data_IF_590200781682
#
_entry.id   IF_590200781682
#
_cell.length_a   1.000
_cell.length_b   1.000
_cell.length_c   1.000
_cell.angle_alpha   90.00
_cell.angle_beta   90.00
_cell.angle_gamma   90.00
#
_symmetry.space_group_name_H-M   'P 1'
#
loop_
_entity.id
_entity.type
_entity.pdbx_description
1 polymer ?
#
# COMPACT_ATOMS: atom_id res chain seq x y z
N UNK A 1 -66.97 30.40 -17.96
CA UNK A 1 -66.13 29.55 -17.10
C UNK A 1 -66.15 27.51 -17.34
N UNK A 2 -65.58 27.98 -18.91
CA UNK A 2 -65.26 26.04 -18.94
C UNK A 2 -64.84 25.42 -18.04
N UNK A 3 -65.19 24.81 -16.86
CA UNK A 3 -64.11 23.81 -16.26
C UNK A 3 -63.49 22.62 -17.11
N UNK A 4 -62.06 23.10 -17.67
CA UNK A 4 -61.69 21.85 -18.24
C UNK A 4 -61.60 20.57 -17.69
N UNK A 5 -62.05 19.76 -18.26
CA UNK A 5 -61.74 18.03 -17.46
C UNK A 5 -61.29 17.31 -18.00
N UNK A 6 -59.74 17.31 -17.47
CA UNK A 6 -58.94 16.03 -17.80
C UNK A 6 -58.81 15.03 -16.97
N UNK A 7 -58.96 13.95 -16.87
CA UNK A 7 -58.37 12.69 -16.60
C UNK A 7 -57.13 11.53 -16.61
N UNK A 8 -56.59 12.59 -17.77
CA UNK A 8 -55.06 11.94 -17.89
C UNK A 8 -54.26 12.22 -16.62
N UNK A 9 -53.10 11.57 -16.51
CA UNK A 9 -52.35 11.00 -15.09
C UNK A 9 -51.31 11.99 -16.15
N UNK A 10 -50.27 12.88 -15.47
CA UNK A 10 -49.46 13.36 -15.72
C UNK A 10 -47.80 12.05 -16.17
N UNK A 11 -47.42 12.64 -16.92
CA UNK A 11 -46.01 11.01 -17.56
C UNK A 11 -44.76 11.81 -16.74
N UNK A 12 -44.41 11.07 -16.17
CA UNK A 12 -43.17 11.43 -15.81
C UNK A 12 -41.64 10.23 -16.11
N UNK A 13 -40.94 11.09 -16.97
CA UNK A 13 -39.91 10.56 -17.77
C UNK A 13 -38.47 10.57 -16.58
N UNK A 14 -38.01 9.18 -16.13
CA UNK A 14 -36.81 9.52 -15.86
C UNK A 14 -35.88 9.67 -16.80
N UNK A 15 -34.53 10.28 -16.16
CA UNK A 15 -33.47 10.66 -16.78
C UNK A 15 -32.11 9.34 -16.82
N UNK A 16 -31.64 9.11 -17.99
CA UNK A 16 -30.83 7.83 -17.74
C UNK A 16 -29.50 8.48 -17.37
N UNK A 17 -29.48 7.34 -15.68
CA UNK A 17 -28.40 7.63 -15.45
C UNK A 17 -27.35 6.58 -15.46
N UNK A 18 -25.83 6.24 -15.49
CA UNK A 18 -24.56 5.93 -15.60
C UNK A 18 -24.55 4.65 -13.62
N UNK A 19 -24.62 3.86 -14.03
CA UNK A 19 -23.65 3.16 -12.91
C UNK A 19 -22.54 3.95 -11.97
N UNK A 20 -23.16 4.29 -10.70
CA UNK A 20 -21.83 5.18 -9.78
C UNK A 20 -20.91 3.44 -9.53
N UNK A 21 -19.75 4.53 -9.32
CA UNK A 21 -18.34 3.32 -8.72
C UNK A 21 -17.95 4.24 -7.15
N UNK A 22 -18.12 3.47 -6.05
CA UNK A 22 -18.19 3.96 -4.50
C UNK A 22 -18.70 5.55 -4.44
N UNK A 23 -19.29 6.20 -5.16
CA UNK A 23 -19.81 7.55 -5.36
C UNK A 23 -20.98 7.46 -4.62
N UNK A 24 -20.82 8.98 -3.94
CA UNK A 24 -22.33 9.15 -3.54
C UNK A 24 -23.57 9.21 -4.35
N UNK A 25 -24.70 9.21 -3.80
CA UNK A 25 -26.31 9.20 -4.55
C UNK A 25 -25.85 10.49 -4.81
N UNK A 26 -26.17 10.81 -6.26
CA UNK A 26 -26.39 12.11 -6.88
C UNK A 26 -27.53 12.70 -6.63
N UNK A 27 -28.19 14.48 -6.96
CA UNK A 27 -29.53 14.69 -6.89
C UNK A 27 -30.03 14.17 -8.31
N UNK A 28 -31.29 13.89 -8.54
CA UNK A 28 -32.27 13.41 -9.81
C UNK A 28 -33.13 14.41 -10.10
N UNK A 29 -32.96 15.00 -11.69
CA UNK A 29 -34.08 15.31 -12.59
C UNK A 29 -34.54 14.51 -12.95
N UNK A 30 -36.49 14.31 -13.13
CA UNK A 30 -37.14 13.97 -14.07
C UNK A 30 -37.61 15.13 -14.68
N UNK A 31 -38.09 14.74 -15.73
CA UNK A 31 -39.06 15.58 -16.56
C UNK A 31 -40.41 15.41 -16.77
N UNK A 32 -41.61 15.76 -16.79
CA UNK A 32 -42.70 15.13 -16.67
C UNK A 32 -43.75 15.98 -17.87
N UNK A 33 -44.31 15.66 -18.47
CA UNK A 33 -45.51 16.06 -19.26
C UNK A 33 -46.88 16.09 -19.28
N UNK A 34 -47.65 16.90 -19.30
CA UNK A 34 -49.24 16.46 -19.53
C UNK A 34 -50.20 17.54 -20.37
N UNK A 35 -51.08 16.74 -20.43
CA UNK A 35 -52.03 17.54 -21.35
C UNK A 35 -53.50 18.82 -21.22
N UNK A 36 -52.86 18.57 -19.67
CA UNK A 36 -53.64 20.02 -18.97
C UNK A 36 -53.23 20.95 -18.35
N UNK A 37 -51.33 20.58 -18.29
CA UNK A 37 -50.62 21.33 -17.80
C UNK A 37 -48.88 21.86 -18.89
N UNK A 38 -48.42 22.33 -18.52
CA UNK A 38 -47.35 22.93 -19.41
C UNK A 38 -46.29 22.02 -18.97
N UNK A 39 -46.56 20.87 -18.39
CA UNK A 39 -45.21 20.02 -17.93
C UNK A 39 -44.23 20.70 -16.84
N UNK A 40 -42.79 20.44 -16.99
CA UNK A 40 -41.77 20.52 -15.80
C UNK A 40 -40.72 19.77 -15.37
N UNK A 41 -39.92 20.29 -14.38
CA UNK A 41 -39.01 19.23 -13.93
C UNK A 41 -39.27 19.13 -12.40
N UNK A 42 -38.89 18.22 -11.97
CA UNK A 42 -39.17 17.35 -10.83
C UNK A 42 -37.59 17.04 -10.13
N UNK A 43 -36.93 17.72 -8.84
CA UNK A 43 -35.71 17.02 -8.40
C UNK A 43 -35.80 16.48 -7.06
N UNK A 44 -35.15 15.76 -7.24
CA UNK A 44 -34.87 14.73 -5.52
C UNK A 44 -33.69 14.87 -5.34
N UNK A 45 -33.36 15.49 -4.16
CA UNK A 45 -31.74 15.70 -3.52
C UNK A 45 -30.99 14.34 -3.72
N UNK A 46 -31.53 13.75 -3.44
CA UNK A 46 -30.78 11.85 -2.92
C UNK A 46 -32.37 11.05 -2.86
N UNK A 47 -31.86 9.62 -3.06
CA UNK A 47 -32.62 8.52 -2.99
C UNK A 47 -33.80 8.38 -1.61
N UNK A 48 -34.67 8.62 -2.28
CA UNK A 48 -36.51 8.31 -1.10
C UNK A 48 -35.88 7.02 -0.42
N UNK A 49 -35.34 5.91 -0.96
CA UNK A 49 -35.15 4.79 -0.15
C UNK A 49 -33.57 3.51 -0.56
N UNK A 50 -32.96 3.39 -0.42
CA UNK A 50 -32.03 2.51 -0.39
C UNK A 50 -31.96 0.69 -0.27
N UNK A 51 -31.68 0.21 -1.08
CA UNK A 51 -31.48 -1.05 -1.11
C UNK A 51 -30.44 -1.62 -1.47
N UNK A 52 -29.83 -3.10 -0.57
CA UNK A 52 -28.65 -3.70 -0.88
C UNK A 52 -28.72 -4.74 -2.11
N UNK A 53 -27.87 -4.94 -2.84
CA UNK A 53 -27.59 -6.19 -3.78
C UNK A 53 -27.81 -7.35 -2.60
N UNK A 54 -28.26 -8.67 -3.53
CA UNK A 54 -28.10 -9.53 -2.30
C UNK A 54 -27.04 -10.69 -2.62
N UNK A 55 -26.16 -10.05 -3.35
CA UNK A 55 -24.38 -10.21 -3.14
C UNK A 55 -23.69 -9.28 -2.75
N UNK A 56 -24.52 -8.08 -2.77
CA UNK A 56 -23.68 -7.19 -1.79
C UNK A 56 -22.88 -5.91 -2.30
N UNK A 57 -22.52 -6.34 -3.41
CA UNK A 57 -21.44 -5.56 -4.36
C UNK A 57 -22.44 -4.26 -4.87
N UNK A 58 -23.49 -3.87 -4.87
CA UNK A 58 -24.07 -2.54 -5.30
C UNK A 58 -25.11 -2.22 -4.18
N UNK A 59 -25.64 -1.00 -4.21
CA UNK A 59 -26.85 -0.38 -3.90
C UNK A 59 -27.64 0.00 -4.68
N UNK A 60 -28.98 -0.27 -4.42
CA UNK A 60 -29.79 0.84 -5.30
C UNK A 60 -30.79 1.73 -5.07
N UNK A 61 -30.24 3.07 -5.42
CA UNK A 61 -30.91 4.29 -4.54
C UNK A 61 -32.29 4.57 -5.37
N UNK A 62 -33.60 4.63 -5.30
CA UNK A 62 -34.80 4.76 -5.59
C UNK A 62 -35.29 6.01 -5.54
N UNK A 63 -35.92 6.68 -6.52
CA UNK A 63 -35.90 8.16 -6.39
C UNK A 63 -37.46 8.00 -6.59
N UNK A 64 -38.53 8.34 -6.04
CA UNK A 64 -39.79 8.53 -6.26
C UNK A 64 -40.49 9.94 -5.96
N UNK A 65 -40.75 10.01 -8.14
CA UNK A 65 -41.17 11.32 -8.03
C UNK A 65 -43.25 11.71 -8.13
N UNK A 66 -43.27 12.66 -7.48
CA UNK A 66 -44.87 12.68 -7.45
C UNK A 66 -45.32 13.68 -7.93
N UNK A 67 -46.20 14.36 -8.96
CA UNK A 67 -46.83 15.65 -9.26
C UNK A 67 -48.40 15.38 -9.45
N UNK A 68 -48.85 16.89 -9.18
CA UNK A 68 -50.57 17.00 -9.44
C UNK A 68 -50.17 17.60 -10.83
N UNK A 69 -51.41 17.70 -11.87
CA UNK A 69 -51.45 18.78 -12.63
C UNK A 69 -52.42 19.30 -12.50
N UNK A 70 -52.81 20.68 -12.64
CA UNK A 70 -53.64 21.73 -12.81
C UNK A 70 -55.35 20.89 -12.55
N UNK A 71 -55.73 20.18 -13.43
CA UNK A 71 -56.44 19.27 -13.18
C UNK A 71 -57.06 18.59 -12.15
N UNK A 72 -55.88 18.07 -11.05
CA UNK A 72 -55.90 17.39 -10.08
C UNK A 72 -55.43 16.05 -9.97
N UNK A 73 -54.93 15.53 -11.83
CA UNK A 73 -54.42 13.87 -11.19
C UNK A 73 -52.93 13.72 -10.54
N UNK A 74 -53.03 12.77 -10.54
CA UNK A 74 -51.85 12.04 -9.61
C UNK A 74 -50.69 11.43 -10.59
N UNK A 75 -49.79 12.07 -10.65
CA UNK A 75 -48.25 11.18 -11.46
C UNK A 75 -47.52 10.64 -10.50
N UNK A 76 -47.20 9.85 -10.89
CA UNK A 76 -45.98 8.66 -9.86
C UNK A 76 -45.30 8.10 -10.64
N UNK A 77 -43.90 8.10 -10.21
CA UNK A 77 -42.71 7.33 -11.44
C UNK A 77 -41.42 7.25 -10.34
N UNK A 78 -41.44 5.77 -9.71
CA UNK A 78 -39.90 5.52 -9.83
C UNK A 78 -38.42 5.26 -10.75
N UNK A 79 -37.89 6.29 -10.02
CA UNK A 79 -36.34 6.03 -10.74
C UNK A 79 -35.24 5.23 -10.43
N UNK A 80 -34.27 4.54 -10.80
CA UNK A 80 -32.91 4.35 -9.90
C UNK A 80 -32.13 4.19 -10.28
N UNK A 81 -30.92 4.67 -9.42
CA UNK A 81 -29.52 4.59 -9.83
C UNK A 81 -28.69 3.60 -8.59
N UNK A 82 -27.86 2.75 -9.62
CA UNK A 82 -27.16 1.91 -8.90
C UNK A 82 -25.42 2.53 -8.87
N UNK A 83 -25.43 2.02 -7.62
CA UNK A 83 -24.18 2.28 -6.94
C UNK A 83 -23.63 0.99 -6.48
N UNK A 84 -22.16 0.54 -7.42
CA UNK A 84 -21.46 -0.27 -7.38
C UNK A 84 -20.29 0.08 -6.30
N UNK A 85 -19.59 -0.89 -5.67
CA UNK A 85 -18.87 -0.67 -4.50
C UNK A 85 -17.89 -1.43 -4.91
N UNK A 86 -16.37 -1.00 -4.09
CA UNK A 86 -15.32 -2.24 -4.07
C UNK A 86 -15.52 -2.83 -2.60
N UNK A 87 -15.25 -3.64 -2.66
CA UNK A 87 -14.93 -4.26 -1.38
C UNK A 87 -14.19 -5.17 -1.40
N UNK A 88 -13.13 -5.07 -0.52
CA UNK A 88 -12.26 -6.09 0.08
C UNK A 88 -12.51 -6.82 1.45
N UNK A 89 -12.11 -8.50 1.44
CA UNK A 89 -13.04 -8.85 2.06
C UNK A 89 -12.15 -10.36 2.41
N UNK A 90 -12.73 -11.59 3.13
CA UNK A 90 -12.24 -12.81 3.19
C UNK A 90 -10.59 -12.93 3.28
N UNK A 91 -10.22 -12.13 4.36
CA UNK A 91 -9.18 -11.37 4.79
C UNK A 91 -8.21 -12.90 5.74
N UNK A 92 -6.77 -13.51 4.96
CA UNK A 92 -6.48 -14.44 5.73
C UNK A 92 -5.05 -14.40 5.72
N UNK A 93 -4.57 -15.15 6.94
CA UNK A 93 -3.00 -15.37 7.24
C UNK A 93 -1.89 -15.93 5.93
N UNK A 94 -1.23 -15.37 5.47
CA UNK A 94 -0.32 -15.62 4.75
C UNK A 94 1.35 -15.46 4.62
N UNK A 95 1.93 -16.97 4.09
CA UNK A 95 3.38 -17.04 4.60
C UNK A 95 4.15 -17.63 2.82
N UNK A 96 5.42 -16.78 2.91
CA UNK A 96 5.79 -17.41 1.90
C UNK A 96 6.66 -18.68 1.86
N UNK A 97 6.77 -19.71 0.95
CA UNK A 97 7.40 -20.93 1.12
C UNK A 97 7.98 -20.76 -0.26
N UNK A 98 9.54 -20.88 0.14
CA UNK A 98 10.56 -21.65 -1.11
C UNK A 98 10.26 -22.96 -1.42
N UNK A 99 10.36 -23.23 -2.75
CA UNK A 99 10.75 -24.65 -3.54
C UNK A 99 12.02 -25.06 -2.63
N UNK A 100 13.14 -24.87 -2.48
CA UNK A 100 13.97 -25.23 -1.45
C UNK A 100 14.35 -24.36 -0.50
N UNK A 101 14.46 -25.12 0.67
CA UNK A 101 15.40 -24.55 1.68
C UNK A 101 14.04 -23.94 2.69
N UNK A 102 12.85 -24.78 2.53
CA UNK A 102 11.44 -23.97 3.53
C UNK A 102 11.80 -25.16 4.73
N UNK A 103 11.05 -24.82 5.93
CA UNK A 103 11.20 -25.49 7.05
C UNK A 103 9.89 -24.67 7.47
N UNK A 104 9.19 -25.74 7.83
CA UNK A 104 7.66 -25.41 8.66
C UNK A 104 7.72 -25.18 10.22
N UNK A 105 7.11 -24.17 10.47
CA UNK A 105 7.19 -23.91 11.97
C UNK A 105 6.80 -25.29 12.58
N UNK A 106 5.76 -26.24 12.26
CA UNK A 106 5.90 -27.37 13.09
C UNK A 106 6.32 -28.43 12.71
N UNK A 107 6.82 -28.90 13.66
CA UNK A 107 6.23 -29.00 15.25
C UNK A 107 6.27 -28.16 16.34
N UNK A 108 7.40 -27.15 16.62
CA UNK A 108 8.29 -26.55 16.97
C UNK A 108 7.61 -25.08 17.83
N UNK A 109 6.78 -24.82 16.57
CA UNK A 109 5.20 -24.09 17.14
C UNK A 109 4.87 -24.19 16.76
N UNK A 110 2.59 -23.49 17.44
CA UNK A 110 1.74 -23.75 17.27
C UNK A 110 1.07 -23.91 16.06
N UNK A 111 1.45 -22.29 15.56
CA UNK A 111 1.30 -21.37 14.65
C UNK A 111 1.83 -21.71 13.07
N UNK A 112 1.47 -21.76 11.81
CA UNK A 112 1.90 -22.76 10.57
C UNK A 112 2.57 -21.67 10.03
N UNK A 113 3.33 -21.86 9.23
CA UNK A 113 4.05 -20.98 8.32
C UNK A 113 5.61 -21.79 8.18
N UNK A 114 6.28 -20.33 7.33
CA UNK A 114 7.61 -21.48 6.88
C UNK A 114 8.90 -20.31 7.27
N UNK A 115 9.77 -20.61 7.59
CA UNK A 115 11.11 -19.96 7.39
C UNK A 115 12.04 -20.96 6.01
N UNK A 116 12.70 -19.83 5.47
CA UNK A 116 13.30 -20.47 4.26
C UNK A 116 14.51 -19.91 4.60
N UNK A 117 15.36 -20.52 4.23
CA UNK A 117 17.15 -20.94 4.54
C UNK A 117 17.54 -20.60 2.62
N UNK A 118 17.94 -19.77 2.82
CA UNK A 118 18.85 -18.78 1.10
C UNK A 118 20.41 -19.38 1.36
N UNK A 119 21.16 -20.22 0.89
CA UNK A 119 22.26 -20.59 1.17
C UNK A 119 23.18 -19.91 0.69
N UNK A 120 23.01 -18.72 -0.68
CA UNK A 120 24.33 -18.01 -1.37
C UNK A 120 23.29 -16.48 -1.54
N UNK A 121 24.56 -15.94 -2.14
CA UNK A 121 23.78 -14.76 -2.90
C UNK A 121 23.20 -15.21 -4.64
N UNK A 122 22.01 -14.37 -4.65
CA UNK A 122 21.20 -14.93 -5.37
C UNK A 122 19.31 -14.10 -5.23
N UNK A 123 18.99 -14.28 -6.36
CA UNK A 123 17.50 -13.89 -6.46
C UNK A 123 16.55 -15.30 -6.04
N UNK A 124 15.49 -15.05 -5.44
CA UNK A 124 14.76 -16.36 -5.11
C UNK A 124 13.08 -16.08 -5.07
N UNK A 125 12.79 -16.92 -5.65
CA UNK A 125 11.21 -16.82 -5.73
C UNK A 125 10.17 -17.80 -4.91
N UNK A 126 9.36 -17.04 -3.83
CA UNK A 126 8.56 -18.17 -3.01
C UNK A 126 7.26 -17.88 -3.67
N UNK A 127 6.61 -18.97 -3.31
CA UNK A 127 5.08 -18.98 -3.41
C UNK A 127 4.80 -18.44 -2.13
N UNK A 128 3.54 -17.53 -2.00
CA UNK A 128 2.62 -17.08 -0.81
C UNK A 128 1.39 -17.39 -0.91
N UNK A 129 1.29 -18.32 0.29
CA UNK A 129 0.08 -19.17 0.54
C UNK A 129 -0.83 -19.05 1.19
N UNK A 130 -1.68 -18.37 1.41
CA UNK A 130 -2.71 -17.98 2.49
C UNK A 130 -3.50 -19.17 2.84
N UNK A 131 -3.89 -19.43 4.01
CA UNK A 131 -4.80 -20.05 4.72
C UNK A 131 -3.87 -21.65 4.50
N UNK A 132 -2.81 -21.61 4.91
CA UNK A 132 -2.57 -23.24 4.35
C UNK A 132 -1.93 -23.81 5.70
N UNK A 133 -3.10 -24.12 6.73
CA UNK A 133 -2.80 -24.28 7.66
C UNK A 133 -1.81 -25.69 7.86
N UNK A 134 -1.12 -26.18 8.80
CA UNK A 134 -0.27 -27.03 9.12
C UNK A 134 1.21 -27.38 7.98
N UNK A 135 1.39 -25.73 6.99
CA UNK A 135 2.34 -26.17 5.97
C UNK A 135 1.95 -27.46 5.24
N UNK A 136 0.31 -27.35 4.97
CA UNK A 136 -0.43 -27.82 3.99
C UNK A 136 -0.78 -26.95 2.70
N UNK A 137 -0.10 -27.01 2.15
CA UNK A 137 -0.51 -25.87 0.77
C UNK A 137 -1.06 -26.90 -0.57
N UNK A 138 -1.94 -27.89 -0.05
CA UNK A 138 -3.16 -28.31 -0.86
C UNK A 138 -4.78 -27.87 -0.03
N UNK A 139 -4.52 -27.15 1.22
CA UNK A 139 -5.38 -26.45 1.94
C UNK A 139 -5.40 -25.08 1.64
N UNK A 140 -4.45 -24.20 1.34
CA UNK A 140 -4.12 -22.59 0.81
C UNK A 140 -4.50 -22.47 -0.12
N UNK A 141 -4.58 -21.46 -0.69
CA UNK A 141 -4.75 -20.65 -1.80
C UNK A 141 -3.17 -19.78 -2.48
N UNK A 142 -3.03 -20.11 -3.66
CA UNK A 142 -1.96 -19.40 -4.14
C UNK A 142 -2.32 -18.11 -4.02
N UNK A 143 -1.85 -16.90 -3.03
CA UNK A 143 -2.60 -15.57 -2.91
C UNK A 143 -1.19 -14.70 -3.92
N UNK A 144 0.02 -15.02 -4.13
CA UNK A 144 1.39 -14.09 -4.50
C UNK A 144 2.27 -15.14 -4.45
N UNK A 145 3.55 -14.27 -4.96
CA UNK A 145 4.43 -15.03 -4.84
C UNK A 145 5.80 -13.30 -3.91
N UNK A 146 6.60 -14.00 -2.96
CA UNK A 146 7.84 -12.98 -2.76
C UNK A 146 8.94 -13.88 -3.41
N UNK A 147 9.58 -12.30 -3.90
CA UNK A 147 10.66 -12.41 -4.37
C UNK A 147 12.37 -11.43 -3.88
N UNK A 148 12.89 -12.40 -3.07
CA UNK A 148 13.92 -12.21 -2.37
C UNK A 148 15.47 -11.98 -3.38
N UNK A 149 15.76 -10.72 -3.33
CA UNK A 149 17.24 -10.12 -3.65
C UNK A 149 18.14 -10.71 -2.76
N UNK A 150 19.13 -11.62 -2.61
CA UNK A 150 19.84 -11.32 -1.84
C UNK A 150 21.52 -11.27 -1.91
N UNK A 151 21.72 -9.78 -1.56
CA UNK A 151 23.53 -9.55 -2.04
C UNK A 151 23.99 -9.17 -0.79
N UNK A 152 25.52 -8.86 -1.07
CA UNK A 152 26.47 -8.55 -0.14
C UNK A 152 25.75 -6.95 0.64
N UNK A 153 24.96 -6.38 0.02
CA UNK A 153 24.61 -4.98 0.89
C UNK A 153 23.73 -4.81 1.71
N UNK A 154 22.28 -5.56 0.87
CA UNK A 154 20.85 -5.67 1.17
C UNK A 154 20.07 -6.80 0.73
N UNK A 155 19.59 -7.25 1.67
CA UNK A 155 18.00 -8.40 1.17
C UNK A 155 16.58 -7.35 0.43
N UNK A 156 16.44 -7.55 -0.64
CA UNK A 156 15.43 -7.40 -1.07
C UNK A 156 14.45 -7.84 -0.63
N UNK A 157 12.95 -7.71 -0.14
CA UNK A 157 11.82 -8.65 -0.02
C UNK A 157 10.88 -7.96 -0.99
N UNK A 158 10.57 -8.28 -1.95
CA UNK A 158 9.29 -8.01 -3.27
C UNK A 158 8.11 -9.02 -2.80
N UNK A 159 7.30 -8.10 -2.64
CA UNK A 159 5.79 -8.81 -2.94
C UNK A 159 4.95 -8.92 -3.76
N UNK A 160 4.60 -9.52 -4.26
CA UNK A 160 3.89 -9.61 -5.79
C UNK A 160 2.56 -10.48 -5.44
N UNK A 161 1.44 -9.98 -5.10
CA UNK A 161 0.00 -10.09 -4.94
C UNK A 161 -0.47 -10.37 -6.17
N UNK A 162 -1.25 -11.81 -6.32
CA UNK A 162 -1.78 -12.13 -7.52
C UNK A 162 -3.12 -11.59 -8.04
N UNK A 163 -3.74 -11.16 -9.21
CA UNK A 163 -5.21 -10.81 -9.51
C UNK A 163 -6.35 -11.47 -8.80
N UNK A 164 -7.05 -10.57 -8.28
CA UNK A 164 -7.89 -11.19 -7.23
C UNK A 164 -7.49 -10.92 -5.90
N UNK A 165 -6.32 -10.71 -5.62
CA UNK A 165 -5.97 -10.36 -3.67
C UNK A 165 -5.33 -8.87 -3.92
N UNK A 166 -5.36 -8.75 -2.61
CA UNK A 166 -4.45 -7.24 -2.29
C UNK A 166 -3.72 -7.60 -0.87
N UNK A 167 -2.81 -7.07 0.11
CA UNK A 167 -2.19 -7.29 1.29
C UNK A 167 -2.50 -5.90 1.66
N UNK A 168 -2.98 -6.22 3.10
CA UNK A 168 -3.16 -4.99 4.17
C UNK A 168 -1.86 -4.95 5.00
N UNK A 169 -1.03 -6.02 5.46
CA UNK A 169 0.01 -5.77 6.41
C UNK A 169 0.98 -7.16 5.24
N UNK A 170 2.28 -6.18 5.73
CA UNK A 170 3.74 -7.33 5.62
C UNK A 170 4.85 -7.49 6.90
N UNK A 171 5.09 -8.53 6.84
CA UNK A 171 5.64 -8.59 8.33
C UNK A 171 7.01 -10.11 8.03
N UNK A 172 8.17 -8.99 7.96
CA UNK A 172 9.46 -9.90 7.49
C UNK A 172 11.11 -10.04 8.59
N UNK A 173 11.38 -11.00 8.40
CA UNK A 173 12.35 -11.38 9.21
C UNK A 173 13.53 -11.99 8.42
N UNK A 174 14.69 -11.48 8.25
CA UNK A 174 15.64 -12.07 7.52
C UNK A 174 16.57 -11.78 8.78
N UNK A 175 17.78 -12.81 8.70
CA UNK A 175 18.56 -13.25 9.53
C UNK A 175 19.40 -14.59 10.06
N UNK A 176 20.41 -15.02 10.93
CA UNK A 176 21.14 -16.07 10.41
C UNK A 176 20.73 -17.01 11.45
N UNK A 177 20.25 -16.65 12.30
CA UNK A 177 19.24 -18.33 13.04
C UNK A 177 17.99 -18.24 12.23
N UNK A 178 17.41 -19.22 12.24
CA UNK A 178 15.75 -19.46 11.66
C UNK A 178 14.84 -19.03 12.00
N UNK A 179 15.01 -17.62 13.43
CA UNK A 179 13.58 -17.39 13.43
C UNK A 179 14.06 -16.24 14.71
N UNK A 180 13.60 -15.34 14.71
CA UNK A 180 13.60 -13.96 15.59
C UNK A 180 13.82 -14.40 17.08
N UNK A 181 14.74 -13.81 17.81
CA UNK A 181 14.54 -13.87 18.97
C UNK A 181 13.34 -12.60 20.03
N UNK A 182 12.44 -12.94 20.83
CA UNK A 182 11.64 -12.11 21.82
C UNK A 182 12.28 -11.91 22.96
N UNK A 183 13.01 -11.33 23.90
CA UNK A 183 13.49 -11.88 24.92
C UNK A 183 14.50 -12.98 25.42
N UNK A 184 15.26 -13.53 23.82
CA UNK A 184 15.93 -14.23 24.43
C UNK A 184 15.16 -15.53 24.04
N UNK A 185 13.85 -15.72 23.34
CA UNK A 185 13.52 -16.84 23.23
C UNK A 185 12.61 -17.04 21.26
N UNK A 186 12.75 -17.92 20.73
CA UNK A 186 12.19 -18.13 19.32
C UNK A 186 10.76 -17.63 19.17
N UNK A 187 10.68 -16.93 17.95
CA UNK A 187 9.23 -16.54 18.01
C UNK A 187 8.83 -16.52 16.60
N UNK A 188 7.36 -16.97 15.79
CA UNK A 188 7.05 -16.91 15.02
C UNK A 188 5.46 -16.03 14.45
N UNK A 189 5.81 -15.12 15.75
CA UNK A 189 4.72 -14.44 15.98
C UNK A 189 4.94 -13.04 14.71
N UNK A 190 4.17 -12.92 13.93
CA UNK A 190 4.53 -12.01 12.66
C UNK A 190 4.75 -10.72 13.43
N UNK A 191 3.79 -9.70 14.14
CA UNK A 191 4.28 -8.50 14.53
C UNK A 191 5.44 -8.52 15.83
N UNK A 192 6.22 -9.62 15.85
CA UNK A 192 7.54 -9.28 16.38
C UNK A 192 8.54 -9.82 15.43
N UNK A 193 8.14 -9.21 13.98
CA UNK A 193 9.33 -9.81 13.11
C UNK A 193 10.27 -8.23 13.61
N UNK A 194 11.43 -7.97 12.94
CA UNK A 194 12.25 -6.57 12.61
C UNK A 194 11.82 -5.73 11.84
N UNK A 195 11.37 -6.14 11.09
CA UNK A 195 10.79 -5.75 9.53
C UNK A 195 9.40 -5.76 8.91
N UNK A 196 8.47 -4.30 9.69
CA UNK A 196 7.62 -4.44 9.27
C UNK A 196 6.24 -2.76 8.53
N UNK A 197 6.56 -2.95 7.24
CA UNK A 197 6.55 -1.35 6.81
C UNK A 197 4.99 -1.90 6.90
N UNK A 198 4.69 0.00 7.25
CA UNK A 198 3.15 0.45 7.32
C UNK A 198 2.33 1.03 5.90
N UNK A 199 1.23 0.39 6.22
CA UNK A 199 0.64 0.47 4.90
C UNK A 199 -0.75 2.18 4.97
N UNK A 200 -0.98 3.05 4.22
CA UNK A 200 -2.08 3.72 4.73
C UNK A 200 -3.46 3.22 4.22
N UNK A 201 -2.87 1.97 3.36
CA UNK A 201 -4.37 1.17 2.75
C UNK A 201 -4.17 -0.51 2.05
N UNK A 202 -4.70 -0.84 1.77
CA UNK A 202 -4.09 -1.97 0.47
C UNK A 202 -3.44 -1.79 -0.44
N UNK A 203 -2.07 -3.18 -0.64
CA UNK A 203 -1.35 -3.30 -1.41
C UNK A 203 -1.41 -4.44 -2.47
N UNK A 204 -0.68 -4.28 -3.54
CA UNK A 204 -0.71 -5.23 -4.21
C UNK A 204 1.19 -5.72 -4.68
N UNK A 205 1.45 -4.73 -5.10
CA UNK A 205 3.33 -4.65 -4.91
C UNK A 205 3.83 -3.72 -3.69
N UNK A 206 4.35 -4.47 -3.29
CA UNK A 206 5.40 -4.01 -2.27
C UNK A 206 6.89 -4.39 -1.52
N UNK A 207 8.04 -3.83 -1.80
CA UNK A 207 9.48 -3.53 -1.69
C UNK A 207 9.77 -3.39 0.09
N UNK A 208 10.48 -4.79 0.83
CA UNK A 208 11.09 -4.22 2.26
C UNK A 208 12.74 -4.58 1.64
N UNK A 209 12.97 -2.92 2.07
CA UNK A 209 14.22 -3.11 2.44
C UNK A 209 15.56 -3.16 3.42
N UNK A 210 16.33 -4.29 3.67
CA UNK A 210 16.85 -4.46 4.69
C UNK A 210 18.38 -4.33 4.33
N UNK A 211 18.93 -3.73 4.95
CA UNK A 211 20.64 -3.40 4.85
C UNK A 211 21.31 -4.92 5.88
N UNK A 212 21.96 -5.67 4.70
CA UNK A 212 23.02 -6.49 5.12
C UNK A 212 24.47 -6.23 5.48
N UNK A 213 24.82 -5.79 6.88
CA UNK A 213 25.93 -4.33 7.14
C UNK A 213 27.55 -5.27 7.43
N UNK A 214 27.25 -6.86 7.24
CA UNK A 214 28.60 -7.28 8.04
C UNK A 214 28.89 -8.24 7.14
N UNK A 215 28.51 -8.93 6.11
CA UNK A 215 29.02 -9.63 5.06
C UNK A 215 29.32 -11.05 5.82
N UNK A 216 28.92 -11.78 6.81
CA UNK A 216 29.36 -12.76 7.75
C UNK A 216 28.51 -13.66 7.38
N UNK A 217 27.39 -13.51 6.71
CA UNK A 217 26.52 -14.68 6.04
C UNK A 217 26.58 -15.12 4.82
N UNK A 218 27.99 -15.74 4.60
CA UNK A 218 28.60 -16.14 3.47
C UNK A 218 28.02 -17.71 3.98
N UNK A 219 27.57 -18.02 5.13
CA UNK A 219 27.03 -19.51 5.01
C UNK A 219 25.08 -19.10 5.05
N UNK A 220 24.70 -18.15 4.05
CA UNK A 220 23.58 -18.14 3.93
C UNK A 220 22.96 -17.47 5.02
N UNK A 221 21.24 -17.23 4.80
CA UNK A 221 20.71 -16.44 5.47
C UNK A 221 19.29 -17.26 5.75
N UNK A 222 18.28 -17.19 6.68
CA UNK A 222 16.89 -17.59 7.12
C UNK A 222 15.85 -16.26 6.64
N UNK A 223 14.83 -16.41 5.79
CA UNK A 223 13.91 -15.27 5.58
C UNK A 223 12.56 -15.57 5.49
N UNK A 224 11.79 -14.97 6.52
CA UNK A 224 10.15 -15.35 6.75
C UNK A 224 9.70 -14.28 6.52
N UNK A 225 8.44 -14.14 5.52
CA UNK A 225 7.50 -12.80 4.34
C UNK A 225 6.37 -13.90 5.05
N UNK A 226 5.63 -13.05 5.39
CA UNK A 226 4.50 -12.91 6.05
C UNK A 226 3.70 -11.64 5.80
N UNK A 227 2.15 -12.34 5.14
CA UNK A 227 1.44 -11.18 4.61
C UNK A 227 -0.16 -11.22 5.42
N UNK A 228 -0.93 -10.37 5.35
CA UNK A 228 -2.33 -10.64 5.40
C UNK A 228 -2.92 -9.86 4.29
N UNK A 229 -3.41 -11.07 3.56
CA UNK A 229 -4.23 -11.14 2.20
C UNK A 229 -5.62 -11.66 2.44
N UNK A 230 -5.88 -10.62 1.59
CA UNK A 230 -7.61 -10.16 1.26
C UNK A 230 -7.91 -10.57 -0.51
N UNK A 231 -9.05 -11.09 -0.27
CA UNK A 231 -9.95 -11.49 -1.89
C UNK A 231 -10.37 -9.60 -2.04
N UNK A 232 -10.83 -9.59 -3.38
CA UNK A 232 -11.21 -8.33 -3.89
C UNK A 232 -12.50 -8.57 -4.36
N UNK A 233 -13.71 -8.56 -3.16
CA UNK A 233 -15.10 -9.57 -3.36
C UNK A 233 -15.67 -8.69 -4.44
N UNK A 234 -15.76 -7.66 -4.57
CA UNK A 234 -16.52 -6.48 -5.10
C UNK A 234 -15.49 -5.76 -6.23
N UNK A 235 -15.43 -5.60 -7.20
CA UNK A 235 -14.72 -4.14 -8.12
C UNK A 235 -15.40 -3.72 -9.11
N UNK A 236 -15.94 -2.67 -8.80
CA UNK A 236 -16.30 -0.95 -9.66
C UNK A 236 -15.11 -0.26 -10.57
N UNK A 237 -13.91 -0.55 -9.79
CA UNK A 237 -12.81 0.45 -10.18
C UNK A 237 -12.40 0.04 -11.45
N UNK A 238 -11.82 0.76 -12.49
CA UNK A 238 -11.27 0.19 -13.69
C UNK A 238 -10.38 -0.39 -13.94
N UNK A 239 -9.22 -0.53 -12.65
CA UNK A 239 -8.32 -1.66 -12.25
C UNK A 239 -8.27 -1.91 -10.99
N UNK A 240 -7.54 -2.93 -10.14
CA UNK A 240 -6.88 -3.11 -9.28
C UNK A 240 -5.97 -2.55 -8.52
N UNK A 241 -5.25 -1.58 -9.60
CA UNK A 241 -4.70 -0.49 -8.83
C UNK A 241 -5.29 0.62 -8.26
N UNK A 242 -6.45 1.00 -9.08
CA UNK A 242 -7.31 2.32 -8.17
C UNK A 242 -8.17 1.57 -7.12
N UNK A 243 -8.02 0.05 -6.69
CA UNK A 243 -8.53 0.04 -5.39
C UNK A 243 -7.59 -0.11 -4.87
N UNK A 244 -5.89 0.04 -4.98
CA UNK A 244 -4.62 -0.04 -3.78
C UNK A 244 -4.52 0.94 -3.61
N UNK A 245 -3.92 1.32 -2.55
CA UNK A 245 -3.52 2.56 -1.60
C UNK A 245 -2.43 2.90 -2.93
N UNK A 246 -1.97 4.37 -2.51
CA UNK A 246 -0.74 4.75 -2.92
C UNK A 246 0.93 4.59 -2.75
N UNK A 247 0.59 3.69 -1.81
CA UNK A 247 1.97 2.91 -1.57
C UNK A 247 2.19 1.54 -2.28
N UNK A 248 1.21 1.48 -3.23
CA UNK A 248 1.41 0.40 -3.56
C UNK A 248 3.12 0.82 -5.10
N UNK A 249 3.48 -0.72 -4.95
CA UNK A 249 4.76 -0.29 -5.73
C UNK A 249 5.82 0.47 -5.03
N UNK A 250 5.56 0.86 -3.62
CA UNK A 250 6.46 1.09 -2.43
C UNK A 250 7.50 0.36 -2.26
N UNK A 251 8.23 0.89 -1.65
CA UNK A 251 9.55 0.55 -1.11
C UNK A 251 9.65 1.36 0.22
N UNK A 252 9.88 0.24 1.34
CA UNK A 252 10.46 0.88 2.81
C UNK A 252 11.59 0.17 3.04
N UNK A 253 12.39 1.18 4.09
CA UNK A 253 13.58 0.75 4.21
C UNK A 253 13.59 0.35 6.10
N UNK A 254 13.54 -0.71 6.46
CA UNK A 254 13.35 -0.81 7.76
C UNK A 254 14.01 -1.59 8.43
N UNK A 255 14.85 -1.30 8.10
CA UNK A 255 16.73 -1.30 9.07
C UNK A 255 17.68 -2.65 8.69
N UNK A 256 18.22 -3.28 9.87
CA UNK A 256 19.63 -4.54 9.66
C UNK A 256 19.36 -5.09 10.06
N UNK A 257 20.07 -6.26 9.75
CA UNK A 257 20.74 -7.69 10.46
C UNK A 257 22.26 -7.93 10.37
N UNK A 258 22.22 -8.71 11.39
CA UNK A 258 23.88 -8.78 11.42
C UNK A 258 24.22 -10.74 12.18
N UNK A 259 25.21 -11.37 11.13
CA UNK A 259 25.19 -12.80 11.92
C UNK A 259 26.70 -12.78 12.61
N UNK A 260 27.27 -11.50 12.81
CA UNK A 260 28.55 -12.09 13.74
C UNK A 260 28.21 -12.30 14.93
N UNK A 261 28.18 -14.17 15.51
CA UNK A 261 28.20 -14.29 17.11
C UNK A 261 29.54 -13.61 17.89
N UNK A 262 29.24 -11.96 17.89
CA UNK A 262 29.86 -11.52 18.98
C UNK A 262 29.27 -10.77 19.93
N UNK A 263 29.14 -10.98 21.27
CA UNK A 263 29.43 -9.86 21.97
C UNK A 263 30.50 -8.55 22.03
N UNK A 264 30.70 -8.44 20.81
CA UNK A 264 31.98 -7.24 20.41
C UNK A 264 30.61 -6.04 20.27
N UNK A 265 30.63 -4.73 21.10
CA UNK A 265 29.51 -3.85 20.81
C UNK A 265 30.14 -3.52 19.22
N UNK A 266 29.61 -4.03 18.04
CA UNK A 266 29.76 -3.10 17.03
C UNK A 266 28.66 -1.91 17.46
N UNK A 267 29.21 -0.34 17.54
CA UNK A 267 28.30 0.58 17.10
C UNK A 267 27.81 0.05 16.30
N UNK A 268 26.40 -0.49 16.63
CA UNK A 268 24.99 -0.70 15.36
C UNK A 268 24.62 0.55 14.58
N UNK A 269 24.17 0.12 13.32
CA UNK A 269 24.05 1.41 12.75
C UNK A 269 23.28 2.41 13.84
N UNK A 270 24.31 3.97 13.53
CA UNK A 270 23.81 4.61 14.85
C UNK A 270 22.94 6.01 14.34
N UNK A 271 22.37 5.38 13.18
CA UNK A 271 21.44 6.77 12.34
C UNK A 271 20.37 5.92 12.74
N UNK A 272 19.75 6.58 13.81
CA UNK A 272 18.23 6.31 13.84
C UNK A 272 16.86 6.78 13.05
N UNK A 273 17.27 7.65 12.06
CA UNK A 273 16.52 8.23 11.25
C UNK A 273 17.23 8.65 10.35
N UNK A 274 16.85 8.40 8.74
CA UNK A 274 17.44 8.80 7.58
C UNK A 274 16.21 8.91 6.24
N UNK A 275 15.52 10.38 6.58
CA UNK A 275 14.19 10.73 5.87
C UNK A 275 14.77 11.74 4.96
N UNK A 276 14.33 11.71 3.10
CA UNK A 276 14.60 12.92 2.15
C UNK A 276 12.81 13.11 2.20
N UNK A 277 12.63 14.67 1.77
CA UNK A 277 11.27 14.89 1.29
C UNK A 277 11.31 16.33 1.34
N UNK A 278 10.24 16.65 -0.27
CA UNK A 278 9.26 15.94 -0.73
C UNK A 278 9.65 14.94 -1.07
N UNK A 279 9.55 13.77 -2.04
CA UNK A 279 9.89 12.48 -3.19
C UNK A 279 8.75 12.32 -3.55
N UNK A 280 8.55 12.54 -5.14
CA UNK A 280 9.57 13.67 -5.87
C UNK A 280 9.20 14.67 -5.35
N UNK A 281 10.47 15.43 -5.61
CA UNK A 281 10.82 17.12 -5.31
C UNK A 281 10.97 17.74 -6.61
N UNK A 282 10.89 19.10 -6.55
CA UNK A 282 11.25 19.84 -8.18
C UNK A 282 12.30 20.73 -7.58
N UNK A 283 12.54 21.80 -7.21
CA UNK A 283 13.55 22.55 -6.95
C UNK A 283 14.43 22.57 -5.83
N UNK A 284 13.96 21.64 -4.29
CA UNK A 284 14.53 21.63 -3.11
C UNK A 284 14.22 20.17 -2.16
N UNK A 285 14.85 19.90 -1.93
CA UNK A 285 14.70 18.00 -0.78
C UNK A 285 15.71 18.65 0.14
N UNK A 286 14.91 18.36 1.03
CA UNK A 286 15.24 17.86 2.74
C UNK A 286 15.25 17.11 3.20
N UNK A 287 16.86 16.88 3.64
CA UNK A 287 17.08 15.59 4.64
C UNK A 287 17.35 15.78 5.77
N UNK A 288 16.60 15.22 6.48
CA UNK A 288 16.07 14.92 8.04
C UNK A 288 16.88 13.57 8.26
N UNK A 289 17.52 13.69 9.33
CA UNK A 289 18.42 12.76 10.02
C UNK A 289 18.66 12.85 11.33
N UNK A 290 18.71 11.54 12.63
CA UNK A 290 19.01 11.32 13.35
C UNK A 290 19.86 10.49 13.60
N UNK A 291 20.70 10.50 14.79
CA UNK A 291 22.12 10.32 15.08
C UNK A 291 22.51 9.78 16.10
N UNK A 292 22.96 9.02 16.95
CA UNK A 292 22.84 8.37 18.29
C UNK A 292 24.27 8.73 18.75
N UNK A 293 25.09 9.45 18.31
CA UNK A 293 26.23 10.09 17.84
C UNK A 293 26.86 11.21 18.12
N UNK A 294 27.78 11.87 18.43
CA UNK A 294 28.47 12.70 18.07
C UNK A 294 29.86 12.70 16.66
N UNK A 295 29.04 13.52 15.85
CA UNK A 295 29.95 13.61 14.31
C UNK A 295 30.00 14.73 13.40
N UNK A 296 30.63 14.11 13.08
CA UNK A 296 30.54 15.01 11.63
C UNK A 296 29.64 14.68 10.02
N UNK A 297 28.85 15.27 10.09
CA UNK A 297 27.88 14.71 8.56
C UNK A 297 28.20 15.40 7.46
N UNK A 298 28.39 14.80 6.75
CA UNK A 298 29.20 15.36 5.19
C UNK A 298 27.83 14.57 3.84
N UNK A 299 26.62 15.32 3.83
CA UNK A 299 25.64 14.70 2.89
C UNK A 299 26.13 15.25 1.32
N UNK A 300 26.64 14.46 0.64
CA UNK A 300 26.76 14.33 -0.85
C UNK A 300 25.29 13.80 -1.75
N UNK A 301 25.06 14.47 -3.08
CA UNK A 301 23.96 14.11 -3.86
C UNK A 301 24.43 13.83 -4.58
N UNK A 302 24.32 12.46 -5.82
CA UNK A 302 24.88 11.98 -7.01
C UNK A 302 23.93 11.31 -7.96
N UNK A 303 24.47 12.02 -9.37
CA UNK A 303 23.23 11.93 -10.49
C UNK A 303 23.53 9.96 -10.74
N UNK A 304 22.92 9.56 -11.82
CA UNK A 304 23.02 8.12 -11.88
C UNK A 304 24.47 7.87 -12.59
N UNK A 305 24.94 8.57 -13.04
CA UNK A 305 26.14 8.58 -13.87
C UNK A 305 27.20 9.04 -12.91
N UNK A 306 26.87 9.06 -11.51
CA UNK A 306 28.03 9.04 -10.67
C UNK A 306 29.00 10.48 -10.37
N UNK A 307 28.28 11.17 -10.67
CA UNK A 307 28.74 12.89 -10.68
C UNK A 307 28.20 13.15 -9.49
N UNK A 308 28.90 13.84 -8.74
CA UNK A 308 28.83 14.55 -7.16
C UNK A 308 28.15 15.94 -8.06
N UNK A 309 26.67 16.23 -7.21
CA UNK A 309 25.69 17.55 -7.87
C UNK A 309 25.66 17.82 -6.86
N UNK A 310 25.88 17.99 -5.40
CA UNK A 310 25.37 18.81 -4.28
C UNK A 310 26.24 18.04 -3.17
N UNK A 311 26.89 19.22 -2.11
CA UNK A 311 27.53 18.51 -0.89
C UNK A 311 26.76 20.06 0.39
N UNK A 312 26.54 19.17 1.47
CA UNK A 312 26.47 19.83 2.45
C UNK A 312 27.38 19.15 3.50
N UNK A 313 27.89 20.03 4.71
CA UNK A 313 28.33 19.37 5.79
C UNK A 313 27.26 20.31 6.74
N UNK A 314 27.43 19.38 7.64
CA UNK A 314 26.77 19.75 9.32
C UNK A 314 28.22 19.58 10.41
N UNK A 315 28.86 20.06 10.85
CA UNK A 315 30.23 19.96 11.33
C UNK A 315 29.88 20.03 13.00
N UNK A 316 30.07 19.14 14.12
CA UNK A 316 29.69 19.22 15.59
C UNK A 316 27.92 18.30 16.05
N UNK A 317 27.93 17.51 14.90
CA UNK A 317 26.27 17.32 14.76
C UNK A 317 26.15 16.73 16.36
N UNK A 318 25.45 16.93 16.97
CA UNK A 318 24.38 16.55 18.84
C UNK A 318 24.07 15.56 18.20
N UNK A 319 24.45 14.25 19.54
CA UNK A 319 23.78 13.25 19.20
C UNK A 319 21.99 13.17 19.61
N UNK A 320 21.30 12.36 19.26
CA UNK A 320 19.74 12.05 19.37
C UNK A 320 18.93 13.93 19.10
N UNK A 321 19.43 14.71 18.31
CA UNK A 321 19.26 15.87 17.65
C UNK A 321 18.37 15.13 16.31
N UNK A 322 17.85 15.71 16.38
CA UNK A 322 16.73 16.28 14.86
C UNK A 322 17.59 16.96 13.94
N UNK A 323 18.14 16.81 13.02
CA UNK A 323 19.00 17.83 11.44
C UNK A 323 18.56 17.81 10.65
N UNK A 324 18.02 18.57 10.22
CA UNK A 324 17.46 19.04 9.06
C UNK A 324 18.59 19.67 7.66
N UNK A 325 18.87 18.92 6.43
CA UNK A 325 19.95 19.99 5.59
C UNK A 325 18.88 20.18 4.18
N UNK A 326 19.01 21.25 4.41
CA UNK A 326 17.73 21.64 2.90
C UNK A 326 19.12 21.54 1.74
N UNK A 327 18.60 21.05 0.82
CA UNK A 327 19.36 20.67 -0.29
C UNK A 327 18.81 21.50 -1.67
N UNK A 328 19.21 22.50 -1.98
CA UNK A 328 18.92 23.05 -3.38
C UNK A 328 19.23 22.64 -4.60
N UNK A 329 18.45 22.09 -5.39
CA UNK A 329 18.68 21.19 -6.59
C UNK A 329 17.91 21.80 -8.20
N UNK A 330 17.80 23.12 -8.43
CA UNK A 330 16.85 24.20 -8.81
C UNK A 330 17.95 23.82 -9.86
N UNK A 331 18.61 23.85 -10.33
CA UNK A 331 19.85 23.27 -11.26
C UNK A 331 19.88 21.82 -12.04
N UNK A 332 18.91 21.24 -11.69
CA UNK A 332 19.19 20.01 -11.64
C UNK A 332 18.54 19.13 -12.71
N UNK A 333 18.42 18.06 -13.64
CA UNK A 333 17.42 17.59 -14.67
C UNK A 333 16.28 16.33 -13.46
N UNK A 334 15.06 16.65 -14.20
CA UNK A 334 13.83 15.76 -13.67
C UNK A 334 14.76 14.41 -14.21
N UNK A 335 15.48 13.45 -13.03
CA UNK A 335 16.03 12.36 -12.47
C UNK A 335 15.63 11.67 -11.51
N UNK A 336 16.61 10.42 -11.62
CA UNK A 336 17.06 10.13 -10.13
C UNK A 336 18.15 10.49 -9.69
N UNK A 337 18.32 10.45 -8.20
CA UNK A 337 19.38 10.90 -7.35
C UNK A 337 19.97 9.92 -6.80
N UNK A 338 20.57 9.64 -5.48
CA UNK A 338 21.78 9.12 -4.49
C UNK A 338 21.98 10.22 -3.74
N UNK A 339 21.44 10.36 -2.54
CA UNK A 339 21.82 10.88 -1.37
C UNK A 339 22.70 10.07 -0.44
N UNK A 340 23.97 10.39 -0.28
CA UNK A 340 24.85 9.71 0.20
C UNK A 340 25.18 10.69 1.56
N UNK A 341 25.16 10.30 2.87
CA UNK A 341 25.53 10.68 4.02
C UNK A 341 26.01 9.85 4.61
N UNK A 342 27.22 10.48 5.01
CA UNK A 342 28.45 10.09 5.57
C UNK A 342 29.11 11.14 6.71
N UNK A 343 28.99 10.13 7.84
CA UNK A 343 29.69 10.25 9.14
C UNK A 343 31.06 9.66 9.07
N UNK A 344 31.99 10.34 10.13
CA UNK A 344 32.83 9.46 10.89
C UNK A 344 33.16 8.10 11.57
N UNK A 345 32.29 7.37 11.79
CA UNK A 345 31.86 5.86 11.83
C UNK A 345 30.87 5.05 10.83
N UNK A 346 30.08 5.26 9.97
CA UNK A 346 29.09 4.77 8.58
C UNK A 346 29.23 5.86 7.61
N UNK A 347 28.48 5.28 6.60
CA UNK A 347 28.04 5.99 5.17
C UNK A 347 26.91 5.39 4.62
N UNK A 348 25.91 5.90 4.46
CA UNK A 348 24.45 5.21 4.06
C UNK A 348 24.35 5.92 2.81
N UNK A 349 23.36 5.63 1.94
CA UNK A 349 22.94 5.90 0.89
C UNK A 349 21.52 6.05 0.80
N UNK A 350 20.78 7.22 0.09
CA UNK A 350 19.25 6.82 -0.24
C UNK A 350 19.08 7.44 -1.88
N UNK A 351 18.04 6.56 -2.55
CA UNK A 351 17.26 7.13 -3.67
C UNK A 351 16.55 8.33 -3.62
N UNK A 352 16.98 9.34 -4.26
CA UNK A 352 15.33 10.47 -4.53
C UNK A 352 15.15 10.65 -5.75
N UNK A 353 14.14 11.17 -6.27
CA UNK A 353 13.45 11.44 -7.28
C UNK A 353 13.30 12.99 -7.61
N UNK A 354 13.55 13.31 -8.63
CA UNK A 354 13.30 14.64 -9.34
C UNK A 354 12.50 14.64 -10.41
N UNK A 355 11.05 15.85 -9.90
CA UNK A 355 10.27 15.77 -11.00
C UNK A 355 9.64 17.11 -11.11
N UNK A 356 9.50 17.87 -11.89
CA UNK A 356 9.02 19.20 -11.94
C UNK A 356 8.14 18.95 -12.71
N UNK A 357 6.87 19.46 -12.43
CA UNK A 357 5.60 19.84 -13.23
C UNK A 357 5.99 20.19 -14.66
N UNK A 358 5.28 19.49 -16.03
CA UNK A 358 5.70 20.17 -17.08
C UNK A 358 4.91 21.28 -17.16
N UNK A 359 5.48 22.89 -17.48
CA UNK A 359 4.91 24.09 -17.45
C UNK A 359 4.18 24.07 -18.70
#
# INVERSE_FOLDING_TARGET
VSREYDMTNPEIVCPVTPSLCNGEFPSLTATWTDNCSVGGTLTLNGPTRIVQSEDGCSDIGYYDFEVYDDCGNLGTQTCSVIREKDIIGNCETAFAKADEGDQCFIPNFSRWGWTNYLPDFGEYTMDLWAGAAHCDTNRGALVGTVTVNYSESEVLVTYNINEGYVMSEAHVYAGCDPYPKKRGRNTVAPGQYPFNPSFSGNVQNYTVVIDNLLRDNSKGIYVIAHAVTCEIVCMCSPSEEDVCSDDNGGSDFVGSFNCSDSNTPINAINISSFKAYPVPFDQEVNISYVIDYETDVTIEVFDIKGSLVQKVKNSGYVKGSEAVSKIDMSNTDNQIFFVRLTTNKTTVVKKIVSSSPQK
#
